data_IF_810840600331
#
_entry.id   IF_810840600331
#
_cell.length_a   1.000
_cell.length_b   1.000
_cell.length_c   1.000
_cell.angle_alpha   90.00
_cell.angle_beta   90.00
_cell.angle_gamma   90.00
#
_symmetry.space_group_name_H-M   'P 1'
#
loop_
_entity.id
_entity.type
_entity.pdbx_description
1 polymer ?
#
# COMPACT_ATOMS: atom_id res chain seq x y z
N UNK A 1 7.14 33.78 -42.36
CA UNK A 1 7.86 33.03 -41.78
C UNK A 1 8.19 33.25 -40.10
N UNK A 2 8.18 34.57 -39.67
CA UNK A 2 8.15 34.72 -38.24
C UNK A 2 6.61 34.40 -37.75
N UNK A 3 5.54 34.29 -38.40
CA UNK A 3 4.17 34.13 -37.90
C UNK A 3 4.41 32.42 -37.53
N UNK A 4 4.90 31.81 -38.11
CA UNK A 4 5.11 30.00 -38.45
C UNK A 4 5.72 30.06 -37.18
N UNK A 5 6.95 31.03 -36.74
CA UNK A 5 8.03 30.37 -35.85
C UNK A 5 7.28 30.89 -34.72
N UNK A 6 6.55 31.74 -34.47
CA UNK A 6 5.50 32.13 -33.39
C UNK A 6 4.16 31.16 -32.91
N UNK A 7 4.01 30.44 -33.91
CA UNK A 7 2.64 29.24 -33.67
C UNK A 7 3.54 28.02 -33.45
N UNK A 8 4.87 27.52 -33.69
CA UNK A 8 5.55 27.02 -33.04
C UNK A 8 5.42 26.73 -31.81
N UNK A 9 6.42 27.73 -31.47
CA UNK A 9 6.79 28.30 -29.70
C UNK A 9 5.50 28.19 -29.07
N UNK A 10 4.78 28.70 -29.42
CA UNK A 10 3.17 28.50 -28.51
C UNK A 10 2.98 27.34 -28.42
N UNK A 11 2.69 26.22 -29.47
CA UNK A 11 2.78 24.93 -29.49
C UNK A 11 3.36 24.05 -28.48
N UNK A 12 4.86 24.41 -28.57
CA UNK A 12 5.53 23.44 -27.15
C UNK A 12 5.66 23.98 -25.97
N UNK A 13 4.67 25.43 -25.38
CA UNK A 13 4.82 25.59 -24.34
C UNK A 13 3.41 25.07 -24.02
N UNK A 14 2.42 24.52 -24.32
CA UNK A 14 1.30 23.56 -23.69
C UNK A 14 1.38 22.23 -23.59
N UNK A 15 2.38 22.15 -24.32
CA UNK A 15 2.73 20.11 -23.88
C UNK A 15 3.45 20.07 -22.92
N UNK A 16 3.95 20.82 -22.03
CA UNK A 16 5.07 20.81 -20.92
C UNK A 16 3.82 20.58 -19.64
N UNK A 17 2.10 21.19 -19.46
CA UNK A 17 1.85 21.24 -18.21
C UNK A 17 1.13 20.19 -17.59
N UNK A 18 1.08 18.88 -18.37
CA UNK A 18 0.76 18.02 -18.51
C UNK A 18 1.24 16.71 -17.58
N UNK A 19 1.71 17.01 -16.14
CA UNK A 19 2.33 16.20 -15.45
C UNK A 19 1.71 16.25 -14.08
N UNK A 20 0.19 15.29 -14.17
CA UNK A 20 -0.35 14.69 -13.11
C UNK A 20 0.71 13.80 -12.54
N UNK A 21 0.95 13.58 -11.52
CA UNK A 21 1.70 13.03 -9.80
C UNK A 21 0.02 12.15 -9.41
N UNK A 22 0.29 10.45 -9.89
CA UNK A 22 -0.58 9.94 -9.52
C UNK A 22 0.11 9.27 -8.46
N UNK A 23 -0.50 9.85 -7.38
CA UNK A 23 -0.70 9.65 -5.59
C UNK A 23 -1.19 8.66 -5.30
N UNK A 24 -1.05 7.47 -5.06
CA UNK A 24 -1.49 6.26 -4.09
C UNK A 24 -2.11 6.68 -3.38
N UNK A 25 -3.26 6.50 -2.99
CA UNK A 25 -4.50 6.92 -1.84
C UNK A 25 -5.11 5.39 -1.71
N UNK A 26 -4.64 5.71 -0.02
CA UNK A 26 -5.43 4.51 0.51
C UNK A 26 -6.66 4.91 1.75
N UNK A 27 -7.42 3.76 1.90
CA UNK A 27 -8.62 3.52 2.90
C UNK A 27 -7.92 3.16 4.22
N UNK A 28 -8.17 3.64 5.56
CA UNK A 28 -8.30 3.29 6.44
C UNK A 28 -9.26 2.06 7.19
N UNK A 29 -8.57 1.08 7.53
CA UNK A 29 -9.44 -0.15 8.19
C UNK A 29 -9.69 0.34 10.09
N UNK A 30 -10.71 -0.43 10.73
CA UNK A 30 -10.62 0.12 12.18
C UNK A 30 -9.71 -0.46 12.89
N UNK A 31 -8.97 0.17 14.06
CA UNK A 31 -7.60 -0.27 14.22
C UNK A 31 -6.39 0.22 13.65
N UNK A 32 -6.42 0.57 12.88
CA UNK A 32 -5.16 0.38 11.95
C UNK A 32 -4.40 2.36 12.49
N UNK A 33 -3.74 2.32 12.62
CA UNK A 33 -2.43 2.95 13.27
C UNK A 33 -1.39 3.45 11.90
N UNK A 34 -0.59 4.87 11.95
CA UNK A 34 -0.21 4.92 10.89
C UNK A 34 1.05 3.84 10.69
N UNK A 35 1.41 3.68 11.53
CA UNK A 35 2.69 2.11 11.19
C UNK A 35 1.66 1.20 11.08
N UNK A 36 1.07 0.25 11.10
CA UNK A 36 0.53 -0.58 10.37
C UNK A 36 0.11 -0.13 9.01
N UNK A 37 -0.60 0.60 8.93
CA UNK A 37 -1.06 1.36 7.54
C UNK A 37 0.22 1.25 6.72
N UNK A 38 1.21 1.67 7.16
CA UNK A 38 2.76 2.01 5.85
C UNK A 38 3.19 0.57 6.10
N UNK A 39 3.56 -0.54 6.98
CA UNK A 39 3.96 -1.76 6.54
C UNK A 39 2.60 -2.89 6.00
N UNK A 40 1.42 -2.65 5.72
CA UNK A 40 0.38 -3.35 4.84
C UNK A 40 0.51 -2.82 3.46
N UNK A 41 1.09 -1.89 3.58
CA UNK A 41 1.59 -1.53 1.86
C UNK A 41 2.96 -1.15 1.87
N UNK A 42 4.03 -1.95 2.47
CA UNK A 42 5.29 -2.14 2.10
C UNK A 42 6.14 -1.05 2.57
N UNK A 43 6.15 -0.17 3.40
CA UNK A 43 6.90 1.17 3.31
C UNK A 43 7.39 0.54 4.75
N UNK A 44 8.77 1.42 4.88
CA UNK A 44 9.21 1.18 6.39
C UNK A 44 8.66 2.36 7.14
N UNK A 45 7.83 2.14 8.35
CA UNK A 45 7.58 3.63 8.86
C UNK A 45 8.73 3.97 9.25
N UNK A 46 9.87 3.69 9.74
CA UNK A 46 11.17 4.48 10.28
C UNK A 46 11.37 5.62 9.43
N UNK A 47 11.61 5.31 8.01
CA UNK A 47 11.86 5.68 7.03
C UNK A 47 10.69 7.18 6.41
N UNK A 48 9.34 6.66 5.70
CA UNK A 48 8.39 7.21 5.52
C UNK A 48 7.25 7.95 6.61
N UNK A 49 7.14 7.76 8.00
CA UNK A 49 6.66 8.18 8.56
C UNK A 49 6.50 10.01 8.86
N UNK A 50 7.65 10.59 8.96
CA UNK A 50 7.65 11.85 8.57
C UNK A 50 6.90 12.51 7.28
N UNK A 51 7.16 11.51 6.28
CA UNK A 51 6.98 12.20 5.01
C UNK A 51 4.82 11.75 4.91
N UNK A 52 4.57 10.58 5.17
CA UNK A 52 2.96 10.68 5.47
C UNK A 52 2.30 11.73 6.10
N UNK A 53 3.02 11.69 7.27
CA UNK A 53 2.43 12.76 8.60
C UNK A 53 2.43 14.37 7.52
N UNK A 54 3.33 14.72 6.81
CA UNK A 54 3.53 15.97 5.77
C UNK A 54 2.14 16.06 4.78
N UNK A 55 2.28 14.70 4.36
CA UNK A 55 1.35 14.63 3.42
C UNK A 55 -0.06 14.82 4.08
N UNK A 56 -0.45 14.41 5.11
CA UNK A 56 -1.66 14.23 5.33
C UNK A 56 -2.03 14.99 6.86
N UNK A 57 -1.12 16.00 6.88
CA UNK A 57 -1.22 16.91 7.90
C UNK A 57 -2.86 17.57 8.18
N UNK A 58 -3.50 17.74 7.32
CA UNK A 58 -4.76 17.80 7.46
C UNK A 58 -5.98 17.32 7.99
N UNK A 59 -5.47 15.69 7.59
CA UNK A 59 -6.01 14.98 7.80
C UNK A 59 -5.83 13.79 9.48
N UNK A 60 -5.00 14.35 10.09
CA UNK A 60 -4.45 13.44 11.25
C UNK A 60 -4.88 14.39 12.11
N UNK A 61 -5.73 13.55 13.14
CA UNK A 61 -6.02 14.07 14.33
C UNK A 61 -4.77 14.39 15.74
N UNK A 62 -4.81 14.96 16.87
CA UNK A 62 -3.82 14.34 17.54
C UNK A 62 -2.58 13.88 17.57
N UNK A 63 -2.04 14.75 16.28
CA UNK A 63 -0.81 14.56 15.85
C UNK A 63 -0.44 12.56 15.24
N UNK A 64 -1.29 11.90 15.36
CA UNK A 64 -1.59 10.28 14.74
C UNK A 64 -2.66 9.45 14.78
N UNK A 65 -3.72 10.23 15.18
CA UNK A 65 -4.81 9.62 14.98
C UNK A 65 -5.53 9.84 13.35
N UNK A 66 -5.75 8.50 12.64
CA UNK A 66 -6.76 8.75 11.54
C UNK A 66 -8.18 8.20 11.63
N UNK A 67 -8.95 9.05 10.47
CA UNK A 67 -10.24 8.94 10.61
C UNK A 67 -10.38 7.40 9.59
N UNK A 68 -11.86 7.02 9.99
CA UNK A 68 -11.98 5.60 9.17
C UNK A 68 -12.89 5.92 7.89
N UNK A 69 -13.12 7.22 7.68
CA UNK A 69 -13.66 7.57 6.61
C UNK A 69 -13.02 8.41 5.61
N UNK A 70 -11.78 8.65 5.64
CA UNK A 70 -10.79 9.08 4.66
C UNK A 70 -10.10 8.14 4.36
N UNK A 71 -8.93 9.01 2.87
CA UNK A 71 -8.05 8.58 2.25
C UNK A 71 -7.12 9.15 2.62
N UNK A 72 -6.06 8.64 2.76
CA UNK A 72 -4.17 9.04 3.09
C UNK A 72 -3.60 8.58 1.92
N UNK A 73 -2.44 9.83 1.23
CA UNK A 73 -1.55 9.80 0.66
C UNK A 73 -0.07 8.99 1.23
N UNK A 74 0.16 8.14 0.36
CA UNK A 74 0.59 7.43 0.70
C UNK A 74 2.50 8.02 0.13
N UNK A 75 3.39 8.55 1.27
CA UNK A 75 4.84 8.76 0.29
C UNK A 75 5.28 7.72 -0.58
N UNK A 76 6.13 8.36 -1.68
CA UNK A 76 6.94 7.72 -2.62
C UNK A 76 8.14 7.00 -2.23
N UNK A 77 7.48 6.10 -2.35
CA UNK A 77 8.89 4.35 -2.16
C UNK A 77 7.97 3.21 -2.41
N UNK A 78 6.18 2.83 -2.91
CA UNK A 78 5.76 2.13 -3.29
C UNK A 78 5.68 1.68 -4.41
N UNK A 79 7.20 0.97 -4.83
CA UNK A 79 6.75 0.51 -5.75
C UNK A 79 5.73 -1.21 -6.03
N UNK A 80 5.19 -0.68 -7.56
CA UNK A 80 3.95 -1.74 -7.73
C UNK A 80 4.83 -2.73 -7.44
N UNK A 81 5.24 -3.69 -7.92
CA UNK A 81 6.24 -5.06 -7.41
C UNK A 81 6.04 -5.14 -5.76
N UNK A 82 6.61 -4.19 -5.37
CA UNK A 82 6.88 -4.49 -3.36
C UNK A 82 5.09 -4.88 -2.99
N UNK A 83 3.97 -4.03 -4.04
CA UNK A 83 2.35 -4.19 -3.33
C UNK A 83 2.56 -5.87 -3.89
N UNK A 84 2.60 -6.22 -4.90
CA UNK A 84 2.24 -7.32 -5.79
C UNK A 84 3.17 -8.89 -4.67
N UNK A 85 4.19 -8.46 -4.40
CA UNK A 85 5.32 -9.30 -3.66
C UNK A 85 4.77 -9.53 -2.23
N UNK A 86 4.06 -8.80 -1.34
CA UNK A 86 3.55 -8.52 -0.12
C UNK A 86 1.94 -9.27 -0.63
N UNK A 87 1.31 -9.27 -1.42
CA UNK A 87 -0.02 -9.77 -2.19
C UNK A 87 0.01 -11.63 -2.40
N UNK A 88 1.53 -11.52 -2.30
CA UNK A 88 1.43 -13.00 -2.73
C UNK A 88 2.29 -13.87 -1.49
N UNK A 89 3.33 -13.00 -0.50
CA UNK A 89 3.44 -13.25 0.36
C UNK A 89 2.30 -14.05 1.92
N UNK A 90 1.19 -12.99 1.59
CA UNK A 90 0.00 -12.98 2.83
C UNK A 90 -0.73 -14.23 1.82
N UNK A 91 -1.03 -14.04 0.54
CA UNK A 91 -1.58 -15.92 0.05
C UNK A 91 -0.75 -17.13 0.58
N UNK A 92 0.50 -17.47 0.41
CA UNK A 92 1.17 -18.28 0.86
C UNK A 92 0.74 -18.31 2.60
N UNK A 93 1.26 -17.59 3.20
CA UNK A 93 0.76 -17.48 4.68
C UNK A 93 -0.38 -18.26 4.74
N UNK A 94 -1.64 -17.17 4.30
CA UNK A 94 -2.84 -18.42 4.33
C UNK A 94 -3.10 -19.42 4.37
N UNK A 95 -2.09 -19.81 2.87
CA UNK A 95 -2.22 -21.18 2.56
C UNK A 95 -1.33 -22.21 3.42
N UNK A 96 -0.57 -21.80 4.09
CA UNK A 96 0.27 -22.66 5.27
C UNK A 96 -0.65 -22.54 6.93
N UNK A 97 -1.48 -22.01 7.07
CA UNK A 97 -2.35 -21.56 8.32
C UNK A 97 -3.48 -22.55 7.94
N UNK A 98 -3.83 -22.94 6.64
CA UNK A 98 -5.19 -23.66 5.98
C UNK A 98 -4.31 -24.88 6.59
N UNK A 99 -3.17 -25.55 5.81
CA UNK A 99 -2.85 -26.53 5.94
C UNK A 99 -2.30 -27.15 7.52
N UNK A 100 -1.91 -26.32 7.82
CA UNK A 100 -1.54 -26.34 9.60
C UNK A 100 -2.74 -26.69 10.30
N UNK A 101 -4.15 -26.52 10.32
CA UNK A 101 -4.94 -26.31 10.55
C UNK A 101 -5.47 -27.75 10.58
N UNK A 102 -5.72 -28.04 8.90
CA UNK A 102 -5.79 -29.56 8.61
C UNK A 102 -5.69 -30.40 9.22
N UNK A 103 -4.16 -30.45 9.24
CA UNK A 103 -3.32 -31.35 9.64
C UNK A 103 -3.24 -31.57 10.94
N UNK A 104 -3.50 -30.87 11.77
CA UNK A 104 -4.11 -30.97 13.55
C UNK A 104 -5.38 -31.54 13.68
N UNK A 105 -6.60 -31.85 13.05
CA UNK A 105 -7.87 -32.47 13.08
C UNK A 105 -7.44 -34.07 12.47
N UNK A 106 -6.66 -34.20 12.21
CA UNK A 106 -6.09 -35.49 11.52
C UNK A 106 -5.46 -36.03 13.05
N UNK A 107 -5.99 -36.87 14.08
CA UNK A 107 -5.92 -37.74 15.25
C UNK A 107 -4.84 -38.93 15.03
N UNK A 108 -3.82 -38.94 15.34
CA UNK A 108 -3.03 -40.53 14.65
C UNK A 108 -3.78 -41.49 15.67
N UNK A 109 -4.58 -41.61 15.01
CA UNK A 109 -5.29 -42.71 16.09
C UNK A 109 -5.97 -44.29 14.81
N UNK A 110 -5.49 -45.18 14.43
CA UNK A 110 -5.98 -46.62 14.50
C UNK A 110 -5.26 -47.55 15.38
N UNK A 111 -5.75 -47.96 16.53
CA UNK A 111 -5.42 -48.82 17.17
C UNK A 111 -5.58 -50.44 16.40
N UNK A 112 -5.36 -50.05 15.37
CA UNK A 112 -5.92 -51.46 14.16
C UNK A 112 -5.15 -52.72 14.57
N UNK A 113 -3.48 -52.20 15.07
CA UNK A 113 -2.38 -53.33 15.02
C UNK A 113 -2.36 -53.93 16.82
N UNK A 114 -3.45 -54.44 16.84
CA UNK A 114 -2.49 -55.34 18.43
C UNK A 114 -3.60 -56.63 17.73
N UNK A 115 -2.38 -57.43 17.44
CA UNK A 115 -2.64 -59.13 17.25
C UNK A 115 -1.79 -59.50 18.27
#
# INVERSE_FOLDING_TARGET
MKTLISCIFTLCFFITLCSQDDQIKVKVENGDGIYSLLRKHGLNPSEHYAAFMRLNKNNIKNGSELYLDRQYILPRGVTKEKQISTSILNLKQVHNTIKNNQLKEISPKSDRLKN
#
